data_IF_220167414159
#
_entry.id   IF_220167414159
#
_cell.length_a   1.000
_cell.length_b   1.000
_cell.length_c   1.000
_cell.angle_alpha   90.00
_cell.angle_beta   90.00
_cell.angle_gamma   90.00
#
_symmetry.space_group_name_H-M   'P 1'
#
loop_
_entity.id
_entity.type
_entity.pdbx_description
1 polymer ?
#
# COMPACT_ATOMS: atom_id res chain seq x y z
N UNK A 1 -13.61 4.02 -26.23
CA UNK A 1 -14.05 5.34 -26.30
C UNK A 1 -15.20 5.78 -25.64
N UNK A 2 -16.11 4.79 -24.94
CA UNK A 2 -17.39 5.37 -24.28
C UNK A 2 -17.33 4.93 -22.75
N UNK A 3 -15.85 5.29 -22.31
CA UNK A 3 -15.40 5.38 -20.96
C UNK A 3 -15.39 7.20 -20.70
N UNK A 4 -15.23 7.83 -21.55
CA UNK A 4 -14.77 9.35 -20.77
C UNK A 4 -16.11 10.17 -20.74
N UNK A 5 -17.12 9.81 -21.72
CA UNK A 5 -18.17 10.68 -22.18
C UNK A 5 -19.23 10.84 -20.32
N UNK A 6 -18.99 9.98 -19.58
CA UNK A 6 -20.03 9.30 -19.00
C UNK A 6 -19.07 9.91 -17.62
N UNK A 7 -18.46 10.48 -17.77
CA UNK A 7 -17.34 11.12 -16.60
C UNK A 7 -17.06 12.66 -16.84
N UNK A 8 -17.88 13.15 -17.84
CA UNK A 8 -17.47 14.57 -18.06
C UNK A 8 -18.82 15.09 -17.62
N UNK A 9 -20.07 15.30 -17.69
CA UNK A 9 -21.05 15.39 -16.91
C UNK A 9 -21.71 14.94 -15.37
N UNK A 10 -21.25 13.85 -14.60
CA UNK A 10 -21.57 13.47 -13.48
C UNK A 10 -20.41 14.04 -12.79
N UNK A 11 -19.65 13.86 -13.44
CA UNK A 11 -18.04 14.12 -12.36
C UNK A 11 -17.96 15.80 -11.79
N UNK A 12 -18.61 16.24 -12.56
CA UNK A 12 -18.54 17.97 -11.80
C UNK A 12 -19.18 18.04 -10.35
N UNK A 13 -19.99 17.54 -10.27
CA UNK A 13 -20.53 17.49 -8.69
C UNK A 13 -20.24 15.81 -7.88
N UNK A 14 -19.79 14.78 -8.30
CA UNK A 14 -19.17 13.88 -7.85
C UNK A 14 -18.03 14.13 -6.95
N UNK A 15 -17.20 14.94 -7.89
CA UNK A 15 -16.00 15.03 -7.02
C UNK A 15 -15.95 15.81 -5.43
N UNK A 16 -17.22 16.66 -5.05
CA UNK A 16 -17.12 17.11 -3.96
C UNK A 16 -18.04 16.17 -2.90
N UNK A 17 -18.66 15.13 -3.09
CA UNK A 17 -19.30 14.06 -2.45
C UNK A 17 -18.17 12.71 -2.31
N UNK A 18 -17.55 12.28 -3.32
CA UNK A 18 -17.19 11.47 -2.92
C UNK A 18 -15.39 11.46 -2.85
N UNK A 19 -14.89 11.72 -1.63
CA UNK A 19 -13.63 12.05 -1.55
C UNK A 19 -12.99 11.03 -2.16
N UNK A 20 -12.04 11.07 -3.25
CA UNK A 20 -11.18 10.38 -3.60
C UNK A 20 -10.27 9.68 -2.80
N UNK A 21 -10.31 7.96 -2.45
CA UNK A 21 -9.85 7.52 -1.64
C UNK A 21 -8.43 7.41 -1.75
N UNK A 22 -7.35 8.29 -1.91
CA UNK A 22 -6.28 8.43 -2.12
C UNK A 22 -5.76 7.84 -1.04
N UNK A 23 -5.31 6.69 -1.07
CA UNK A 23 -5.54 5.67 0.08
C UNK A 23 -3.46 6.07 0.53
N UNK A 24 -3.40 7.05 1.29
CA UNK A 24 -1.66 7.17 1.77
C UNK A 24 -1.28 6.20 2.89
N UNK A 25 -0.59 5.13 1.71
CA UNK A 25 0.04 3.86 2.57
C UNK A 25 0.88 4.07 3.61
N UNK A 26 0.71 2.98 4.57
CA UNK A 26 1.52 3.31 6.12
C UNK A 26 3.29 3.31 6.03
N UNK A 27 3.51 2.86 4.89
CA UNK A 27 4.94 2.43 4.94
C UNK A 27 5.72 3.54 3.38
N UNK A 28 6.56 4.31 3.86
CA UNK A 28 7.22 4.73 2.65
C UNK A 28 9.00 4.23 2.52
N UNK A 29 9.82 4.90 1.49
CA UNK A 29 11.11 4.46 0.85
C UNK A 29 11.86 4.72 1.95
N UNK A 30 11.49 5.37 3.20
CA UNK A 30 12.34 5.49 4.27
C UNK A 30 12.12 4.63 4.94
N UNK A 31 11.08 3.91 5.50
CA UNK A 31 10.91 2.61 6.09
C UNK A 31 12.36 1.25 5.56
N UNK A 32 12.86 0.45 6.37
CA UNK A 32 13.46 -0.42 6.13
C UNK A 32 12.46 -1.68 5.60
N UNK A 33 11.20 -1.25 4.56
CA UNK A 33 10.59 -2.46 4.54
C UNK A 33 10.66 -2.51 3.20
N UNK A 34 10.46 -3.37 2.18
CA UNK A 34 9.81 -3.36 0.45
C UNK A 34 8.41 -3.70 0.44
N UNK A 35 7.78 -2.29 -0.38
CA UNK A 35 6.70 -2.23 -0.48
C UNK A 35 6.18 -3.17 -1.89
N UNK A 36 4.59 -3.93 -1.55
CA UNK A 36 4.45 -4.79 -2.46
C UNK A 36 3.44 -3.96 -3.35
N UNK A 37 3.58 -3.90 -4.98
CA UNK A 37 2.79 -3.61 -5.57
C UNK A 37 2.48 -5.06 -6.43
N UNK A 38 1.57 -4.58 -7.26
CA UNK A 38 0.95 -5.92 -8.49
C UNK A 38 2.07 -6.17 -9.02
N UNK A 39 2.95 -5.22 -9.39
CA UNK A 39 3.87 -5.34 -10.29
C UNK A 39 5.53 -5.74 -9.90
N UNK A 40 5.42 -6.35 -8.56
CA UNK A 40 6.63 -6.57 -7.72
C UNK A 40 6.49 -7.83 -7.11
N UNK A 41 5.18 -7.98 -6.95
CA UNK A 41 4.54 -9.16 -5.82
C UNK A 41 5.65 -10.67 -6.48
N UNK A 42 5.02 -10.94 -7.79
CA UNK A 42 5.68 -12.43 -7.75
C UNK A 42 7.41 -12.61 -8.11
N UNK A 43 7.84 -11.53 -8.30
CA UNK A 43 9.42 -10.93 -7.88
C UNK A 43 9.80 -11.26 -6.45
N UNK A 44 9.48 -11.01 -5.68
CA UNK A 44 10.08 -10.42 -4.34
C UNK A 44 9.40 -11.90 -3.59
N UNK A 45 8.07 -12.50 -3.87
CA UNK A 45 7.53 -13.15 -3.03
C UNK A 45 8.12 -14.82 -3.55
N UNK A 46 7.50 -14.75 -4.72
CA UNK A 46 8.20 -16.69 -5.71
C UNK A 46 9.52 -16.49 -5.87
N UNK A 47 10.57 -15.87 -6.14
CA UNK A 47 11.76 -15.79 -6.66
C UNK A 47 12.58 -15.53 -5.39
N UNK A 48 12.01 -14.87 -4.64
CA UNK A 48 13.52 -14.70 -3.50
C UNK A 48 14.05 -16.41 -2.68
N UNK A 49 15.10 -16.39 -2.68
CA UNK A 49 15.72 -17.15 -1.95
C UNK A 49 15.92 -17.26 -0.24
N UNK A 50 15.23 -16.15 0.36
CA UNK A 50 15.24 -15.85 1.86
C UNK A 50 13.82 -15.68 2.68
N UNK A 51 13.97 -16.31 3.36
CA UNK A 51 12.01 -16.02 4.23
C UNK A 51 12.23 -14.89 4.24
N UNK A 52 10.21 -14.80 3.94
CA UNK A 52 10.36 -13.43 3.90
C UNK A 52 9.04 -13.28 4.83
N UNK A 53 9.12 -12.27 5.54
CA UNK A 53 7.92 -12.19 6.26
C UNK A 53 6.88 -10.78 5.76
N UNK A 54 5.76 -11.29 5.07
CA UNK A 54 5.43 -10.22 4.47
C UNK A 54 3.66 -9.69 5.35
N UNK A 55 3.55 -8.58 5.79
CA UNK A 55 1.99 -7.93 6.24
C UNK A 55 0.66 -7.19 5.04
N UNK A 56 0.30 -8.26 4.77
CA UNK A 56 -1.04 -7.54 4.14
C UNK A 56 -1.70 -6.34 4.99
N UNK A 57 -1.81 -5.52 4.60
CA UNK A 57 -2.74 -4.49 5.51
C UNK A 57 -3.50 -3.70 4.71
N UNK A 58 -4.37 -2.50 4.99
CA UNK A 58 -5.13 -1.83 4.65
C UNK A 58 -4.51 0.08 5.12
N UNK A 59 -4.61 1.23 5.03
CA UNK A 59 -4.21 2.31 5.47
C UNK A 59 -5.38 2.70 6.43
N UNK A 60 -7.10 2.55 6.05
CA UNK A 60 -7.63 2.55 6.96
C UNK A 60 -8.08 1.77 7.66
N UNK A 61 -7.36 0.85 8.25
CA UNK A 61 -7.88 -0.36 8.96
C UNK A 61 -6.56 0.53 10.82
N UNK A 62 -7.82 0.44 11.29
CA UNK A 62 -7.17 1.30 12.22
C UNK A 62 -6.03 0.46 13.52
N UNK A 63 -6.56 -0.98 13.06
CA UNK A 63 -5.00 -2.09 13.91
C UNK A 63 -4.20 -2.12 13.17
N UNK A 64 -4.04 -2.02 11.54
CA UNK A 64 -2.83 -2.09 10.81
C UNK A 64 -2.13 -0.29 10.97
N UNK A 65 -2.84 0.41 11.79
CA UNK A 65 -2.24 1.83 11.45
C UNK A 65 -1.37 1.39 13.12
N UNK A 66 -2.12 1.23 14.07
CA UNK A 66 -1.45 1.40 15.13
C UNK A 66 -0.34 0.07 15.25
N UNK A 67 -0.05 -1.35 14.20
CA UNK A 67 1.13 -2.17 14.11
C UNK A 67 1.65 -1.60 13.66
N UNK A 68 1.52 -0.49 12.67
CA UNK A 68 2.86 -0.33 11.50
C UNK A 68 4.23 0.12 12.23
N UNK A 69 4.06 0.59 13.37
CA UNK A 69 5.20 1.41 14.26
C UNK A 69 6.09 -0.23 14.50
N UNK A 70 5.17 -1.09 15.15
CA UNK A 70 6.17 -2.38 15.12
C UNK A 70 6.51 -3.35 14.70
N UNK A 71 5.97 -3.53 12.79
CA UNK A 71 6.35 -3.30 11.73
C UNK A 71 7.70 -3.07 11.24
N UNK A 72 7.55 -1.47 11.43
CA UNK A 72 8.73 -0.83 10.97
C UNK A 72 10.06 -1.17 12.09
N UNK A 73 9.74 -1.46 13.53
CA UNK A 73 10.94 -1.96 14.14
C UNK A 73 11.20 -3.35 14.02
N UNK A 74 10.55 -4.10 13.57
CA UNK A 74 11.03 -5.66 13.31
C UNK A 74 12.05 -5.49 12.01
N UNK A 75 11.64 -4.72 11.04
CA UNK A 75 11.80 -4.44 10.04
C UNK A 75 13.99 -4.04 10.08
N UNK A 76 13.67 -2.81 11.07
CA UNK A 76 14.90 -2.42 11.38
C UNK A 76 15.97 -3.65 12.35
N UNK A 77 15.27 -4.31 13.09
CA UNK A 77 15.85 -4.81 13.64
C UNK A 77 16.61 -6.39 13.35
N UNK A 78 15.80 -6.80 12.51
CA UNK A 78 16.35 -7.91 11.53
C UNK A 78 17.34 -7.36 9.90
N UNK A 79 17.41 -6.14 10.16
CA UNK A 79 18.48 -6.38 8.84
C UNK A 79 19.71 -5.73 9.65
N UNK A 80 20.55 -6.70 8.28
CA UNK A 80 21.94 -7.26 8.11
C UNK A 80 22.09 -8.68 8.64
N UNK A 81 20.48 -9.36 9.08
CA UNK A 81 21.06 -10.91 9.37
C UNK A 81 20.57 -11.42 8.01
#
# INVERSE_FOLDING_TARGET
SLKLFVVGWIGLCFCLVFPSFADAGLYSASDQVIVLSPDNVDSVLVNSTAALVVEFYASWCGHCVNFSPYYKSLARDINGT
#
